data_IF_492486457748
#
_entry.id   IF_492486457748
#
_cell.length_a   1.000
_cell.length_b   1.000
_cell.length_c   1.000
_cell.angle_alpha   90.00
_cell.angle_beta   90.00
_cell.angle_gamma   90.00
#
_symmetry.space_group_name_H-M   'P 1'
#
loop_
_entity.id
_entity.type
_entity.pdbx_description
1 polymer ?
#
# COMPACT_ATOMS: atom_id res chain seq x y z
N UNK A 1 8.67 2.94 21.13
CA UNK A 1 9.85 3.10 21.03
C UNK A 1 10.16 3.09 19.43
N UNK A 2 10.90 3.25 18.74
CA UNK A 2 11.56 2.54 17.46
C UNK A 2 11.39 0.85 17.45
N UNK A 3 11.35 0.08 15.90
CA UNK A 3 10.85 -0.93 16.06
C UNK A 3 12.43 -1.63 14.82
N UNK A 4 13.28 -0.30 14.39
CA UNK A 4 14.38 -0.26 13.99
C UNK A 4 15.39 -0.74 15.06
N UNK A 5 16.55 -1.30 14.90
CA UNK A 5 17.95 -1.11 15.98
C UNK A 5 18.51 -0.33 15.17
N UNK A 6 18.88 0.68 16.03
CA UNK A 6 20.19 1.67 15.70
C UNK A 6 19.16 3.45 15.60
N UNK A 7 18.11 3.27 15.23
CA UNK A 7 16.88 4.36 15.56
C UNK A 7 17.33 5.32 16.98
N UNK A 8 17.92 6.58 16.84
CA UNK A 8 18.70 7.38 18.47
C UNK A 8 16.83 7.79 19.01
N UNK A 9 16.65 7.62 20.30
CA UNK A 9 15.15 7.83 21.08
C UNK A 9 15.05 9.26 20.48
N UNK A 10 16.05 9.98 20.33
CA UNK A 10 16.09 11.61 20.28
C UNK A 10 15.66 11.90 19.16
N UNK A 11 15.55 10.93 18.08
CA UNK A 11 14.89 10.77 16.53
C UNK A 11 13.11 10.77 16.85
N UNK A 12 13.06 9.78 17.87
CA UNK A 12 11.89 8.42 17.93
C UNK A 12 10.97 9.42 18.14
N UNK A 13 11.41 10.57 19.08
CA UNK A 13 10.21 10.78 20.05
C UNK A 13 9.54 12.08 19.12
N UNK A 14 10.10 12.27 17.87
CA UNK A 14 9.35 13.19 17.17
C UNK A 14 8.27 13.21 16.27
N UNK A 15 8.04 11.19 16.39
CA UNK A 15 6.81 10.64 15.67
C UNK A 15 6.26 10.12 16.46
N UNK A 16 4.62 10.46 16.16
CA UNK A 16 3.60 9.49 16.63
C UNK A 16 3.08 9.08 16.21
N UNK A 17 2.98 7.60 16.29
CA UNK A 17 2.16 6.83 15.70
C UNK A 17 0.80 6.51 15.92
N UNK A 18 -0.08 6.11 15.21
CA UNK A 18 -1.92 6.01 15.65
C UNK A 18 -2.12 4.87 14.65
N UNK A 19 -3.03 3.87 15.17
CA UNK A 19 -3.28 3.03 14.33
C UNK A 19 -4.30 3.49 13.27
N UNK A 20 -3.88 2.42 12.48
CA UNK A 20 -4.33 2.95 10.61
C UNK A 20 -6.37 2.49 10.83
N UNK A 21 -7.05 3.77 10.37
CA UNK A 21 -8.52 3.14 10.59
C UNK A 21 -9.03 4.13 11.69
N UNK A 22 -8.16 4.28 12.42
CA UNK A 22 -9.53 4.86 13.76
C UNK A 22 -9.25 6.28 13.62
N UNK A 23 -10.14 6.87 13.28
CA UNK A 23 -10.60 8.50 12.56
C UNK A 23 -10.58 8.98 14.50
N UNK A 24 -11.31 8.20 15.75
CA UNK A 24 -11.56 8.82 16.44
C UNK A 24 -9.97 8.90 17.47
N UNK A 25 -9.13 8.12 17.57
CA UNK A 25 -7.83 8.45 18.21
C UNK A 25 -6.95 9.72 16.98
N UNK A 26 -7.17 9.82 15.74
CA UNK A 26 -6.65 11.14 15.45
C UNK A 26 -6.97 12.44 15.89
N UNK A 27 -8.30 12.24 15.72
CA UNK A 27 -9.30 13.58 16.19
C UNK A 27 -8.87 13.96 17.95
N UNK A 28 -8.39 12.45 18.53
CA UNK A 28 -8.18 12.95 19.94
C UNK A 28 -6.60 13.84 20.10
N UNK A 29 -5.82 12.78 19.37
CA UNK A 29 -4.57 13.68 19.12
C UNK A 29 -4.40 14.84 18.39
N UNK A 30 -5.04 15.23 18.04
CA UNK A 30 -5.24 16.53 17.47
C UNK A 30 -5.54 17.48 17.92
N UNK A 31 -6.71 17.22 18.67
CA UNK A 31 -7.51 18.02 20.09
C UNK A 31 -6.29 18.75 21.11
N UNK A 32 -5.61 17.82 21.41
CA UNK A 32 -4.96 17.72 22.67
C UNK A 32 -3.27 18.37 22.04
N UNK A 33 -2.70 18.31 20.73
CA UNK A 33 -1.67 18.71 20.96
C UNK A 33 -1.50 19.23 19.36
N UNK A 34 -2.74 19.84 18.68
CA UNK A 34 -2.40 19.95 16.79
C UNK A 34 -1.62 21.08 16.70
N UNK A 35 -1.45 22.24 17.52
CA UNK A 35 -0.74 22.97 16.78
C UNK A 35 0.80 22.61 16.86
N UNK A 36 0.65 21.50 17.65
CA UNK A 36 2.57 21.27 17.42
C UNK A 36 2.90 19.55 16.47
N UNK A 37 1.56 19.78 15.92
CA UNK A 37 1.90 18.43 14.58
C UNK A 37 2.29 19.57 13.12
N UNK A 38 3.01 19.21 13.04
CA UNK A 38 4.04 19.67 11.62
C UNK A 38 3.22 19.05 10.47
N UNK A 39 3.35 17.79 10.37
CA UNK A 39 2.63 16.88 9.40
C UNK A 39 2.01 15.68 10.07
N UNK A 40 0.99 14.96 8.69
CA UNK A 40 0.65 13.72 8.96
C UNK A 40 1.14 12.35 7.89
N UNK A 41 1.82 11.96 7.62
CA UNK A 41 2.12 11.13 6.37
C UNK A 41 1.46 9.47 6.59
N UNK A 42 0.68 9.48 5.83
CA UNK A 42 -0.11 7.90 5.55
C UNK A 42 0.12 7.32 4.32
N UNK A 43 0.39 6.26 3.74
CA UNK A 43 -0.28 5.13 3.08
C UNK A 43 -1.88 4.86 3.10
N UNK A 44 -2.15 5.69 1.84
CA UNK A 44 -3.80 5.65 1.32
C UNK A 44 -4.52 4.38 1.47
N UNK A 45 -3.67 3.29 1.23
CA UNK A 45 -3.86 1.94 1.35
C UNK A 45 -2.50 1.43 1.68
N UNK A 46 -2.17 0.80 3.08
CA UNK A 46 -1.62 0.20 3.78
C UNK A 46 -0.45 -0.96 2.95
N UNK A 47 0.22 -1.17 2.18
CA UNK A 47 1.17 -2.08 2.02
C UNK A 47 2.27 -2.77 2.75
N UNK A 48 2.64 -2.32 3.21
CA UNK A 48 3.81 -2.32 4.60
C UNK A 48 3.48 -3.81 5.67
N UNK A 49 1.89 -3.53 6.08
CA UNK A 49 1.01 -4.42 6.98
C UNK A 49 0.28 -5.43 5.83
N UNK A 50 0.43 -5.45 4.81
CA UNK A 50 0.08 -6.55 4.56
C UNK A 50 -1.57 -5.10 3.47
N UNK A 51 -2.13 -5.65 2.39
CA UNK A 51 -2.63 -5.27 1.73
C UNK A 51 -4.30 -4.60 2.86
N UNK A 52 -3.66 -3.48 3.55
CA UNK A 52 -5.59 -3.14 4.53
C UNK A 52 -5.86 -1.55 3.56
N UNK A 53 -6.94 -1.30 3.05
CA UNK A 53 -7.53 -0.26 2.21
C UNK A 53 -7.81 0.67 3.67
N UNK A 54 -7.22 2.03 3.60
CA UNK A 54 -8.23 2.81 4.43
C UNK A 54 -9.41 3.30 4.31
N UNK A 55 -10.11 3.36 5.07
CA UNK A 55 -11.64 3.76 5.35
C UNK A 55 -12.13 5.38 4.54
N UNK A 56 -12.75 5.61 3.85
CA UNK A 56 -12.89 7.10 3.02
C UNK A 56 -13.03 7.76 4.51
N UNK A 57 -13.99 7.22 5.64
CA UNK A 57 -13.89 8.20 6.82
C UNK A 57 -12.75 8.75 7.45
N UNK A 58 -12.12 7.62 7.50
CA UNK A 58 -10.43 7.95 8.25
C UNK A 58 -9.55 9.21 7.27
N UNK A 59 -9.56 8.85 5.84
CA UNK A 59 -8.93 9.67 4.94
C UNK A 59 -9.24 11.41 5.49
N UNK A 60 -10.85 11.34 5.46
CA UNK A 60 -11.36 12.46 5.37
C UNK A 60 -10.84 13.43 6.92
N UNK A 61 -11.06 12.81 8.18
CA UNK A 61 -10.67 12.65 9.32
C UNK A 61 -9.02 13.68 9.34
N UNK A 62 -8.46 12.75 8.51
CA UNK A 62 -7.08 12.86 8.55
C UNK A 62 -6.95 14.39 7.63
N UNK A 63 -7.67 14.67 6.55
CA UNK A 63 -7.74 15.63 5.82
C UNK A 63 -8.24 16.96 7.11
N UNK A 64 -9.38 16.76 7.23
CA UNK A 64 -10.16 17.88 8.50
C UNK A 64 -9.00 18.09 9.25
N UNK A 65 -8.94 17.32 10.31
CA UNK A 65 -7.94 17.55 11.30
C UNK A 65 -6.35 18.51 10.61
N UNK A 66 -5.82 18.46 9.68
CA UNK A 66 -4.68 18.36 8.79
C UNK A 66 -5.37 20.01 8.20
N UNK A 67 -6.32 20.73 7.95
CA UNK A 67 -6.90 22.06 7.07
C UNK A 67 -7.34 22.87 8.33
N UNK A 68 -7.76 22.00 10.19
CA UNK A 68 -7.92 22.62 11.25
C UNK A 68 -6.89 22.95 11.64
N UNK A 69 -5.74 22.41 11.90
CA UNK A 69 -4.81 22.68 12.44
C UNK A 69 -3.25 23.40 11.57
N UNK A 70 -3.17 23.05 10.87
CA UNK A 70 -2.28 23.80 9.57
C UNK A 70 -1.24 23.10 9.40
N UNK A 71 -1.45 21.27 9.62
CA UNK A 71 -0.40 20.06 9.77
C UNK A 71 -0.12 19.90 8.46
N UNK A 72 0.51 19.82 7.23
CA UNK A 72 0.48 19.38 6.35
C UNK A 72 0.84 17.60 5.59
N UNK A 73 -0.42 17.23 5.26
CA UNK A 73 -1.26 15.68 5.06
C UNK A 73 -0.24 15.23 3.51
N UNK A 74 0.38 14.29 3.87
CA UNK A 74 1.36 13.41 2.97
C UNK A 74 0.90 12.01 2.81
N UNK A 75 0.27 11.76 1.59
CA UNK A 75 -0.20 10.65 0.80
C UNK A 75 1.11 10.11 0.13
N UNK A 76 1.61 8.74 1.21
CA UNK A 76 2.61 8.08 0.56
C UNK A 76 2.35 7.36 -0.52
N UNK A 77 2.26 6.97 -1.50
CA UNK A 77 1.78 6.84 -2.95
C UNK A 77 2.69 5.81 -3.46
N UNK A 78 4.05 5.67 -3.09
CA UNK A 78 5.22 5.25 -3.04
C UNK A 78 4.70 3.69 -3.53
N UNK A 79 3.33 2.59 -2.98
CA UNK A 79 2.62 1.56 -3.43
C UNK A 79 1.73 1.56 -4.57
N UNK A 80 0.60 3.00 -4.06
CA UNK A 80 -0.75 2.95 -4.53
C UNK A 80 -0.76 3.82 -6.12
N UNK A 81 0.41 4.58 -6.05
CA UNK A 81 0.18 5.63 -7.41
C UNK A 81 0.60 5.11 -8.43
N UNK A 82 -0.10 5.15 -9.75
CA UNK A 82 -0.55 4.41 -10.83
C UNK A 82 -0.63 3.16 -10.82
N UNK A 83 -0.76 2.56 -9.60
CA UNK A 83 -1.06 1.19 -9.68
C UNK A 83 -2.95 0.51 -9.45
N UNK A 84 -3.47 1.12 -8.72
CA UNK A 84 -4.82 1.33 -8.15
C UNK A 84 -5.69 1.91 -9.01
N UNK A 85 -4.88 3.09 -9.49
CA UNK A 85 -6.08 3.84 -10.24
C UNK A 85 -4.66 4.88 -10.80
N UNK A 86 -5.64 5.46 -12.58
CA UNK A 86 -4.73 6.26 -13.08
C UNK A 86 -3.96 7.38 -12.05
N UNK A 87 -4.72 7.93 -11.38
CA UNK A 87 -4.93 9.37 -10.01
C UNK A 87 -3.83 8.87 -8.82
N UNK A 88 -3.77 7.63 -8.47
CA UNK A 88 -3.66 6.72 -7.55
C UNK A 88 -4.71 6.77 -6.43
N UNK A 89 -4.29 6.58 -5.34
CA UNK A 89 -5.16 6.59 -4.24
C UNK A 89 -5.99 7.47 -3.82
N UNK A 90 -5.31 8.57 -3.92
CA UNK A 90 -5.86 9.85 -3.52
C UNK A 90 -7.27 10.64 -4.68
N UNK A 91 -7.15 9.71 -5.75
CA UNK A 91 -7.85 10.48 -6.89
C UNK A 91 -9.36 9.07 -6.80
N UNK A 92 -8.93 7.66 -6.43
CA UNK A 92 -9.87 6.84 -5.94
C UNK A 92 -10.80 7.31 -4.56
N UNK A 93 -10.08 7.91 -3.48
CA UNK A 93 -10.97 8.57 -2.07
C UNK A 93 -11.38 9.83 -2.79
N UNK A 94 -10.70 10.43 -3.18
CA UNK A 94 -11.14 11.88 -3.12
C UNK A 94 -10.86 12.41 -2.33
N UNK A 95 -9.24 12.79 -2.16
CA UNK A 95 -8.83 13.20 -1.15
C UNK A 95 -7.53 14.13 -1.96
N UNK A 96 -7.38 15.00 -1.57
CA UNK A 96 -6.05 16.39 -1.98
C UNK A 96 -5.29 15.75 -0.75
N UNK A 97 -4.00 15.74 -0.71
CA UNK A 97 -2.94 15.46 -0.07
C UNK A 97 -2.32 17.11 0.06
N UNK A 98 -1.47 17.30 0.53
CA UNK A 98 -0.80 18.89 0.27
C UNK A 98 0.71 18.45 -0.08
N UNK A 99 1.35 17.29 0.21
CA UNK A 99 2.15 16.50 -0.10
C UNK A 99 1.68 14.97 -0.74
N UNK A 100 2.34 14.42 -2.05
CA UNK A 100 2.23 13.15 -2.61
C UNK A 100 3.62 12.48 -2.52
N UNK A 101 4.13 11.51 -2.03
CA UNK A 101 4.98 10.49 -2.85
C UNK A 101 4.96 9.13 -3.06
N UNK A 102 6.11 9.09 -4.51
CA UNK A 102 5.75 8.11 -5.24
C UNK A 102 7.48 7.61 -5.64
N UNK A 103 7.02 6.23 -6.38
CA UNK A 103 8.38 5.23 -6.35
C UNK A 103 8.08 4.48 -7.41
N UNK A 104 8.73 3.06 -7.22
CA UNK A 104 8.04 1.30 -7.99
C UNK A 104 7.47 1.87 -9.33
N UNK A 105 6.06 1.91 -9.54
CA UNK A 105 5.71 2.12 -10.86
C UNK A 105 6.38 3.09 -11.48
N UNK A 106 6.73 3.91 -11.23
CA UNK A 106 7.05 5.26 -11.78
C UNK A 106 8.42 4.84 -12.61
N UNK A 107 9.28 4.09 -11.85
CA UNK A 107 10.61 3.78 -12.07
C UNK A 107 10.53 2.43 -13.43
N UNK A 108 9.31 2.04 -13.54
CA UNK A 108 9.48 0.58 -14.37
C UNK A 108 10.18 -0.45 -14.26
N UNK A 109 10.02 -0.66 -13.12
CA UNK A 109 11.31 -1.51 -12.54
C UNK A 109 12.59 -0.84 -12.18
N UNK A 110 12.95 0.26 -12.52
CA UNK A 110 13.87 0.79 -11.74
C UNK A 110 14.25 1.78 -10.83
N UNK A 111 15.51 1.73 -10.07
CA UNK A 111 15.40 2.61 -8.69
C UNK A 111 14.44 4.24 -9.19
N UNK A 112 13.40 4.76 -8.50
CA UNK A 112 13.08 6.03 -8.84
C UNK A 112 12.39 6.48 -7.65
N UNK A 113 12.81 7.53 -6.86
CA UNK A 113 11.34 7.92 -5.94
C UNK A 113 11.27 9.78 -6.36
N UNK A 114 10.13 9.97 -6.05
CA UNK A 114 9.62 11.06 -6.51
C UNK A 114 8.41 11.79 -5.10
N UNK A 115 8.59 13.09 -5.14
CA UNK A 115 7.35 14.06 -4.57
C UNK A 115 7.48 15.32 -4.86
N UNK A 116 5.81 15.69 -5.18
CA UNK A 116 5.48 16.81 -5.43
C UNK A 116 4.16 17.73 -4.63
N UNK A 117 3.66 18.52 -5.02
CA UNK A 117 2.20 18.74 -4.23
C UNK A 117 2.36 20.04 -4.08
N UNK A 118 1.63 21.04 -3.31
CA UNK A 118 1.26 22.47 -3.05
C UNK A 118 2.52 23.37 -3.24
N UNK A 119 2.43 23.70 -4.87
CA UNK A 119 3.54 25.15 -5.14
C UNK A 119 4.16 25.99 -3.97
N UNK A 120 3.47 26.28 -2.55
CA UNK A 120 3.90 27.08 -2.03
C UNK A 120 4.87 26.23 -1.10
N UNK A 121 4.45 25.28 -0.55
CA UNK A 121 5.33 24.16 0.03
C UNK A 121 6.75 23.63 -0.80
N UNK A 122 6.72 23.09 -2.39
CA UNK A 122 7.71 22.96 -3.03
C UNK A 122 8.57 23.89 -3.80
N UNK A 123 7.83 25.58 -3.41
CA UNK A 123 8.97 26.54 -3.63
C UNK A 123 9.95 27.00 -2.53
N UNK A 124 10.10 25.82 -1.00
CA UNK A 124 11.30 26.02 -0.43
C UNK A 124 12.19 25.12 -1.15
N UNK A 125 12.24 24.21 -2.10
CA UNK A 125 13.07 23.69 -2.85
C UNK A 125 13.81 24.70 -3.05
N UNK A 126 15.57 24.18 -3.25
CA UNK A 126 16.44 25.08 -4.19
C UNK A 126 16.35 24.64 -5.42
N UNK A 127 16.36 25.74 -6.26
CA UNK A 127 17.08 27.14 -6.25
C UNK A 127 16.15 28.16 -6.08
N UNK A 128 14.75 28.09 -5.72
CA UNK A 128 13.88 29.03 -5.18
C UNK A 128 14.08 29.09 -3.71
N UNK A 129 14.27 27.90 -3.11
CA UNK A 129 13.95 28.25 -1.74
C UNK A 129 15.51 27.43 -1.09
N UNK A 130 15.54 27.96 0.18
CA UNK A 130 16.56 27.28 1.15
C UNK A 130 16.81 25.59 1.03
N UNK A 131 15.62 24.96 0.96
CA UNK A 131 15.70 23.55 0.95
C UNK A 131 16.82 22.96 0.03
N UNK A 132 17.72 22.28 0.34
CA UNK A 132 18.86 21.52 -0.66
C UNK A 132 17.89 20.08 -0.43
N UNK A 133 17.92 19.75 -1.81
CA UNK A 133 17.19 18.56 -2.20
C UNK A 133 18.42 17.99 -3.33
N UNK A 134 19.46 16.71 -2.99
CA UNK A 134 20.09 16.02 -4.10
C UNK A 134 19.90 14.49 -4.49
N UNK A 135 20.62 14.25 -5.30
CA UNK A 135 20.43 12.49 -5.45
C UNK A 135 21.12 11.64 -7.18
N UNK A 136 22.35 11.52 -6.46
CA UNK A 136 23.56 11.42 -7.88
C UNK A 136 22.49 10.32 -9.22
N UNK A 137 21.55 9.87 -8.81
CA UNK A 137 20.78 8.89 -9.54
C UNK A 137 19.48 9.62 -9.67
N UNK A 138 19.25 10.58 -9.41
CA UNK A 138 17.92 11.40 -9.49
C UNK A 138 17.69 12.07 -11.33
N UNK A 139 16.88 11.31 -11.65
CA UNK A 139 16.55 11.87 -13.02
C UNK A 139 17.21 10.89 -13.95
N UNK A 140 18.20 9.95 -13.92
CA UNK A 140 18.95 9.20 -14.51
C UNK A 140 18.18 8.85 -15.63
N UNK A 141 19.09 8.64 -17.30
CA UNK A 141 18.17 8.11 -18.50
C UNK A 141 17.53 6.87 -18.69
N UNK A 142 17.93 6.12 -17.68
CA UNK A 142 17.37 4.75 -17.83
C UNK A 142 16.14 4.66 -17.23
N UNK A 143 15.81 5.27 -15.90
CA UNK A 143 15.28 4.98 -14.83
C UNK A 143 13.58 6.05 -15.51
N UNK A 144 14.37 7.30 -16.15
CA UNK A 144 13.18 8.01 -16.94
C UNK A 144 12.69 7.37 -18.20
N UNK A 145 13.26 6.38 -18.82
CA UNK A 145 12.81 5.55 -20.06
C UNK A 145 11.91 5.09 -19.89
N UNK A 146 12.68 3.73 -18.62
CA UNK A 146 11.75 2.87 -18.50
C UNK A 146 10.78 3.28 -18.02
N UNK A 147 10.19 3.97 -16.65
CA UNK A 147 9.50 4.86 -16.26
C UNK A 147 8.35 5.30 -17.17
N UNK A 148 8.60 6.48 -18.21
CA UNK A 148 8.10 6.68 -18.90
C UNK A 148 7.30 5.74 -20.07
N UNK A 149 8.21 4.60 -20.32
CA UNK A 149 7.43 3.47 -21.45
C UNK A 149 6.45 2.66 -20.36
N UNK A 150 6.33 2.40 -18.82
CA UNK A 150 5.80 1.90 -18.29
C UNK A 150 4.18 3.05 -18.04
N UNK A 151 4.29 4.34 -17.69
CA UNK A 151 3.32 5.12 -17.64
C UNK A 151 2.41 5.28 -19.19
N UNK A 152 3.48 5.40 -20.10
CA UNK A 152 2.37 4.88 -21.73
C UNK A 152 1.44 3.68 -21.43
N UNK A 153 1.74 2.56 -20.56
CA UNK A 153 1.54 1.55 -21.31
C UNK A 153 -0.20 1.10 -19.82
N UNK A 154 0.14 1.94 -18.73
CA UNK A 154 -0.67 1.99 -17.79
C UNK A 154 -1.70 3.12 -17.57
N UNK A 155 -1.44 3.92 -18.76
CA UNK A 155 -2.71 5.34 -18.94
C UNK A 155 -3.22 4.93 -19.93
N UNK A 156 -3.00 3.63 -20.62
CA UNK A 156 -3.64 3.37 -21.37
C UNK A 156 -5.25 3.03 -21.50
N UNK A 157 -6.31 3.75 -22.14
CA UNK A 157 -7.71 2.99 -21.67
C UNK A 157 -7.69 1.68 -21.40
N UNK A 158 -8.98 1.40 -20.35
CA UNK A 158 -9.44 0.22 -19.79
C UNK A 158 -7.84 -0.52 -19.30
N UNK A 159 -6.64 -0.19 -19.41
CA UNK A 159 -5.83 -0.55 -18.14
C UNK A 159 -6.05 -0.96 -16.78
N UNK A 160 -6.86 -0.08 -15.79
CA UNK A 160 -7.28 -0.46 -14.92
C UNK A 160 -8.45 -1.14 -14.42
N UNK A 161 -8.91 -0.94 -15.40
CA UNK A 161 -10.54 -2.08 -15.28
C UNK A 161 -9.96 -3.27 -15.68
N UNK A 162 -9.27 -3.85 -16.42
CA UNK A 162 -8.45 -5.14 -16.98
C UNK A 162 -7.92 -5.33 -15.62
N UNK A 163 -7.18 -4.65 -15.02
CA UNK A 163 -6.01 -5.12 -14.36
C UNK A 163 -6.70 -5.57 -12.92
N UNK A 164 -7.71 -4.73 -12.60
CA UNK A 164 -8.68 -5.26 -11.59
C UNK A 164 -9.92 -5.98 -11.63
N UNK A 165 -10.02 -6.41 -12.90
CA UNK A 165 -11.26 -7.80 -13.38
C UNK A 165 -10.04 -9.10 -13.21
N UNK A 166 -8.73 -8.97 -13.32
CA UNK A 166 -7.88 -9.75 -13.19
C UNK A 166 -7.43 -10.48 -12.08
N UNK A 167 -7.21 -8.80 -10.98
CA UNK A 167 -7.46 -9.50 -9.74
C UNK A 167 -8.45 -10.03 -9.10
N UNK A 168 -9.48 -9.58 -9.33
CA UNK A 168 -11.25 -9.73 -8.61
C UNK A 168 -10.81 -11.31 -9.00
N UNK A 169 -10.64 -11.81 -10.18
CA UNK A 169 -10.81 -13.34 -10.29
C UNK A 169 -10.57 -14.29 -9.91
N UNK A 170 -8.47 -13.64 -9.34
CA UNK A 170 -7.36 -14.39 -8.42
C UNK A 170 -8.50 -14.44 -7.05
N UNK A 171 -8.82 -13.29 -6.46
CA UNK A 171 -9.34 -12.85 -5.43
C UNK A 171 -10.23 -13.61 -4.97
N UNK A 172 -11.32 -13.68 -5.88
CA UNK A 172 -12.44 -14.60 -5.79
C UNK A 172 -12.12 -15.73 -5.48
N UNK A 173 -11.06 -16.21 -6.56
CA UNK A 173 -10.78 -17.74 -6.51
C UNK A 173 -10.00 -18.21 -5.01
N UNK A 174 -9.09 -17.45 -4.40
CA UNK A 174 -8.18 -17.69 -3.01
C UNK A 174 -9.93 -17.78 -1.76
N UNK A 175 -10.80 -16.49 -1.85
CA UNK A 175 -11.45 -16.84 -1.05
C UNK A 175 -12.73 -18.20 -0.83
N UNK A 176 -12.95 -18.28 -2.44
CA UNK A 176 -13.72 -19.78 -2.30
C UNK A 176 -12.99 -20.98 -2.36
N UNK A 177 -11.54 -20.89 -2.35
CA UNK A 177 -10.46 -22.04 -2.16
C UNK A 177 -10.45 -21.98 -0.32
N UNK A 178 -10.50 -20.71 0.44
CA UNK A 178 -10.44 -20.87 1.85
C UNK A 178 -11.66 -21.40 2.76
N UNK A 179 -12.99 -21.10 1.79
CA UNK A 179 -14.45 -21.41 1.92
C UNK A 179 -14.42 -22.59 2.02
N UNK A 180 -14.14 -23.00 0.92
CA UNK A 180 -14.36 -24.98 0.54
C UNK A 180 -13.39 -25.81 1.00
N UNK A 181 -12.25 -25.38 1.92
CA UNK A 181 -11.33 -26.21 2.99
C UNK A 181 -12.14 -25.89 4.26
N UNK A 182 -12.81 -24.74 4.31
CA UNK A 182 -13.00 -24.64 5.96
C UNK A 182 -11.67 -23.69 6.76
N UNK A 183 -11.22 -23.14 6.13
CA UNK A 183 -10.01 -22.45 6.62
C UNK A 183 -9.90 -21.20 6.96
N UNK A 184 -9.96 -20.41 7.80
CA UNK A 184 -10.74 -18.93 8.18
C UNK A 184 -9.69 -18.16 7.62
N UNK A 185 -10.07 -17.38 6.51
CA UNK A 185 -8.71 -16.43 5.69
C UNK A 185 -9.83 -15.40 5.18
N UNK A 186 -9.02 -14.25 5.42
CA UNK A 186 -9.64 -13.13 4.75
C UNK A 186 -8.97 -12.39 3.65
N UNK A 187 -9.17 -11.80 2.62
CA UNK A 187 -8.40 -11.18 1.27
C UNK A 187 -9.12 -10.24 0.88
N UNK A 188 -8.44 -9.21 1.38
CA UNK A 188 -8.44 -7.74 1.08
C UNK A 188 -8.01 -7.45 -0.55
N UNK A 189 -8.79 -6.68 -1.14
CA UNK A 189 -7.92 -5.94 -2.68
C UNK A 189 -8.54 -4.77 -2.88
N UNK A 190 -7.64 -4.14 -3.39
CA UNK A 190 -7.77 -2.30 -4.31
C UNK A 190 -6.65 -2.33 -5.25
N UNK A 191 -7.88 -2.19 -6.77
CA UNK A 191 -7.25 -2.15 -8.10
C UNK A 191 -6.16 -3.62 -8.33
N UNK A 192 -5.10 -3.16 -8.87
CA UNK A 192 -3.99 -4.37 -8.54
C UNK A 192 -3.55 -5.00 -7.31
N UNK A 193 -3.77 -4.19 -6.45
CA UNK A 193 -3.45 -5.11 -4.91
C UNK A 193 -4.11 -5.30 -4.11
N UNK A 194 -3.66 -6.97 -3.84
CA UNK A 194 -4.64 -7.47 -2.91
C UNK A 194 -3.63 -8.33 -1.30
N UNK A 195 -4.07 -9.03 -0.56
CA UNK A 195 -3.72 -9.38 0.35
C UNK A 195 -4.04 -10.60 1.54
N UNK A 196 -3.83 -11.38 1.73
CA UNK A 196 -4.41 -12.43 2.41
C UNK A 196 -4.41 -12.54 4.16
N UNK A 197 -5.06 -13.25 4.69
CA UNK A 197 -4.99 -13.14 6.15
C UNK A 197 -5.34 -14.16 6.78
N UNK A 198 -4.75 -15.47 7.18
CA UNK A 198 -5.01 -16.62 7.65
C UNK A 198 -5.80 -16.46 9.37
N UNK A 199 -7.16 -15.65 9.49
CA UNK A 199 -7.55 -15.19 10.76
C UNK A 199 -9.41 -15.55 10.81
N UNK A 200 -9.61 -15.57 11.59
CA UNK A 200 -10.92 -16.44 12.21
C UNK A 200 -11.86 -15.01 12.08
N UNK A 201 -11.19 -13.70 12.20
CA UNK A 201 -12.28 -12.46 11.81
C UNK A 201 -12.54 -12.18 10.76
N UNK A 202 -14.17 -11.59 10.61
CA UNK A 202 -14.97 -11.05 9.35
C UNK A 202 -13.94 -9.95 8.34
N UNK A 203 -13.51 -9.38 8.64
CA UNK A 203 -12.41 -8.26 8.24
C UNK A 203 -10.99 -7.95 9.32
N UNK A 204 -9.97 -7.63 8.16
CA UNK A 204 -8.64 -7.07 8.50
C UNK A 204 -8.77 -5.57 8.21
N UNK A 205 -8.97 -4.11 8.95
CA UNK A 205 -8.68 -3.23 8.89
C UNK A 205 -7.60 -2.57 9.86
N UNK A 206 -7.01 -2.86 10.12
CA UNK A 206 -5.84 -2.32 11.16
C UNK A 206 -5.12 -2.67 11.31
N UNK A 207 -3.70 -2.35 11.86
CA UNK A 207 -2.44 -2.83 12.22
C UNK A 207 -2.52 -4.51 13.45
N UNK A 208 -3.53 -4.40 14.23
CA UNK A 208 -3.44 -5.04 15.47
C UNK A 208 -4.43 -6.39 15.24
N UNK A 209 -4.99 -6.27 13.98
CA UNK A 209 -5.96 -7.40 13.41
C UNK A 209 -5.10 -8.07 12.67
N UNK A 210 -4.07 -7.43 11.82
CA UNK A 210 -3.25 -7.88 10.94
C UNK A 210 -2.12 -8.61 12.42
N UNK A 211 -2.00 -8.12 13.19
CA UNK A 211 -0.52 -8.91 13.84
C UNK A 211 -1.65 -10.10 14.65
N UNK A 212 -2.35 -9.91 14.81
CA UNK A 212 -3.45 -11.25 14.94
C UNK A 212 -3.88 -12.53 13.99
N UNK A 213 -3.08 -12.22 12.94
CA UNK A 213 -3.33 -13.42 11.90
C UNK A 213 -2.51 -14.52 12.37
N UNK A 214 -2.58 -15.31 11.72
CA UNK A 214 -1.74 -16.87 12.34
C UNK A 214 -0.75 -16.74 10.83
N UNK A 215 0.39 -16.17 11.04
CA UNK A 215 1.73 -16.52 10.98
C UNK A 215 2.26 -17.57 10.38
N UNK A 216 2.24 -18.91 10.84
CA UNK A 216 2.59 -19.75 10.88
C UNK A 216 1.84 -20.49 10.01
N UNK A 217 0.86 -20.18 10.19
CA UNK A 217 -0.34 -20.93 8.88
C UNK A 217 0.60 -20.00 7.44
N UNK A 218 0.70 -18.83 7.55
CA UNK A 218 1.25 -18.16 6.30
C UNK A 218 2.23 -18.55 6.05
N UNK A 219 3.50 -19.01 6.81
CA UNK A 219 4.62 -19.60 6.35
C UNK A 219 4.46 -21.48 5.54
N UNK A 220 3.46 -22.18 6.43
CA UNK A 220 3.08 -23.58 5.61
C UNK A 220 2.53 -23.02 3.90
N UNK A 221 1.71 -22.10 4.21
CA UNK A 221 0.90 -22.22 3.02
C UNK A 221 2.23 -21.62 1.61
N UNK A 222 3.11 -20.70 2.20
CA UNK A 222 4.10 -19.75 1.15
C UNK A 222 4.94 -21.12 1.02
N UNK A 223 5.65 -22.25 1.50
CA UNK A 223 6.44 -23.03 1.47
C UNK A 223 5.58 -23.74 0.34
N UNK A 224 4.03 -24.29 0.79
CA UNK A 224 3.64 -25.12 -0.56
C UNK A 224 3.01 -24.49 -2.03
N UNK A 225 2.81 -23.33 -1.97
CA UNK A 225 2.65 -22.39 -3.05
C UNK A 225 4.36 -22.53 -3.93
N UNK A 226 5.13 -22.01 -3.09
CA UNK A 226 6.49 -22.07 -3.69
C UNK A 226 6.98 -23.63 -4.07
N UNK A 227 6.99 -24.71 -3.39
CA UNK A 227 6.70 -25.78 -4.07
C UNK A 227 6.21 -26.19 -5.61
N UNK A 228 4.33 -25.75 -5.20
CA UNK A 228 4.09 -25.81 -6.68
C UNK A 228 4.06 -24.76 -8.00
N UNK A 229 5.21 -24.09 -7.59
CA UNK A 229 6.29 -22.85 -8.58
C UNK A 229 5.24 -21.64 -8.40
N UNK A 230 4.64 -21.39 -7.22
CA UNK A 230 4.08 -20.14 -7.64
C UNK A 230 4.32 -19.43 -6.40
N UNK A 231 5.43 -18.01 -6.80
CA UNK A 231 6.38 -17.08 -5.86
C UNK A 231 5.35 -16.09 -5.34
N UNK A 232 5.33 -16.37 -4.09
CA UNK A 232 4.86 -15.37 -3.17
C UNK A 232 5.33 -14.14 -2.07
N UNK A 233 5.44 -13.30 -2.09
CA UNK A 233 6.35 -12.68 -0.75
C UNK A 233 6.76 -13.33 0.74
N UNK A 234 7.81 -13.53 0.64
CA UNK A 234 7.77 -14.26 1.93
C UNK A 234 7.50 -13.79 3.74
N UNK A 235 6.91 -12.73 3.13
CA UNK A 235 6.38 -12.58 4.63
C UNK A 235 4.66 -12.14 4.35
N UNK A 236 4.22 -12.32 5.46
CA UNK A 236 2.58 -12.14 5.99
C UNK A 236 2.61 -10.69 5.95
N UNK A 237 3.34 -9.69 5.98
CA UNK A 237 2.77 -8.34 6.21
C UNK A 237 3.56 -7.90 4.67
N UNK A 238 4.03 -8.25 3.65
CA UNK A 238 3.86 -8.10 2.20
C UNK A 238 2.95 -8.04 1.86
N UNK A 239 2.29 -6.82 0.63
CA UNK A 239 0.78 -6.44 -0.24
C UNK A 239 1.22 -7.73 -1.41
N UNK A 240 0.27 -8.41 -2.15
CA UNK A 240 0.62 -9.06 -3.34
C UNK A 240 0.20 -8.19 -4.65
N UNK A 241 0.74 -8.54 -5.77
CA UNK A 241 0.53 -7.56 -6.86
C UNK A 241 0.00 -8.16 -7.87
N UNK A 242 -0.94 -8.08 -8.38
CA UNK A 242 -1.20 -8.46 -10.07
C UNK A 242 -0.61 -7.79 -10.85
N UNK A 243 -0.29 -8.28 -12.00
CA UNK A 243 0.23 -7.23 -13.15
C UNK A 243 -1.03 -8.26 -14.49
N UNK A 244 -0.59 -6.80 -15.29
CA UNK A 244 -1.62 -6.92 -16.66
C UNK A 244 -1.05 -8.21 -17.80
N UNK A 245 0.28 -8.94 -17.23
CA UNK A 245 1.06 -9.77 -17.92
C UNK A 245 0.29 -11.11 -17.73
N UNK A 246 0.02 -11.26 -16.59
CA UNK A 246 -0.26 -12.32 -15.93
C UNK A 246 -1.74 -12.73 -16.94
N UNK A 247 -1.96 -13.90 -17.80
CA UNK A 247 -2.77 -14.26 -18.54
C UNK A 247 -3.79 -15.49 -17.68
N UNK A 248 -4.96 -15.21 -17.93
CA UNK A 248 -6.12 -16.30 -17.59
C UNK A 248 -5.55 -17.81 -17.43
N UNK A 249 -4.41 -18.16 -17.71
CA UNK A 249 -4.15 -19.62 -17.17
C UNK A 249 -3.14 -19.43 -15.78
N UNK A 250 -2.26 -18.40 -16.13
CA UNK A 250 -1.68 -18.30 -14.61
C UNK A 250 -2.17 -17.84 -13.53
N UNK A 251 -3.30 -17.31 -13.71
CA UNK A 251 -4.66 -17.39 -12.93
C UNK A 251 -5.21 -18.06 -12.41
N UNK A 252 -5.50 -19.15 -13.22
CA UNK A 252 -6.55 -20.51 -13.03
C UNK A 252 -5.36 -21.42 -12.13
N UNK A 253 -4.28 -21.55 -12.53
CA UNK A 253 -3.46 -22.18 -12.03
C UNK A 253 -2.71 -21.99 -10.59
N UNK A 254 -2.84 -20.72 -10.58
CA UNK A 254 -2.19 -20.18 -8.84
C UNK A 254 -3.62 -20.40 -8.37
N UNK A 255 -5.10 -20.08 -8.85
CA UNK A 255 -5.89 -21.04 -7.85
C UNK A 255 -6.00 -22.42 -7.45
N UNK A 256 -6.03 -23.24 -8.46
CA UNK A 256 -5.80 -24.58 -8.28
C UNK A 256 -4.99 -24.96 -7.48
N UNK A 257 -3.57 -24.78 -7.74
CA UNK A 257 -2.53 -24.92 -6.44
C UNK A 257 -2.66 -24.07 -5.12
N UNK A 258 -3.44 -23.11 -4.94
CA UNK A 258 -3.73 -22.47 -3.97
C UNK A 258 -4.95 -22.95 -3.12
N UNK A 259 -6.05 -23.86 -3.86
CA UNK A 259 -6.92 -24.45 -3.11
C UNK A 259 -6.26 -25.73 -2.88
N UNK A 260 -5.51 -26.89 -3.31
CA UNK A 260 -4.87 -28.14 -3.18
C UNK A 260 -3.72 -27.75 -2.49
N UNK A 261 -3.01 -26.44 -1.76
CA UNK A 261 -2.56 -26.50 -0.42
C UNK A 261 -3.13 -25.70 0.50
N UNK A 262 -4.45 -25.27 0.10
CA UNK A 262 -4.95 -25.21 1.33
C UNK A 262 -6.23 -26.37 2.03
N UNK A 263 -6.18 -27.29 1.59
CA UNK A 263 -6.36 -28.77 1.26
C UNK A 263 -5.79 -29.85 2.10
N UNK A 264 -4.61 -29.59 2.02
CA UNK A 264 -3.50 -30.10 2.53
C UNK A 264 -3.28 -29.49 3.59
N UNK A 265 -3.52 -28.54 4.27
CA UNK A 265 -3.26 -27.49 5.42
C UNK A 265 -5.03 -27.74 6.57
N UNK A 266 -6.27 -28.04 5.98
CA UNK A 266 -7.02 -28.28 6.68
C UNK A 266 -6.73 -29.71 7.38
#
# INVERSE_FOLDING_TARGET
MPTSPGVPVAMAQHTLTLEFNNAQQSEDVFSRMGPEIAAVIVEPVAGNMNCVPGSAVFHQALRDQCNKYGAVLIFDEVMTGFRVAPGGAQALYGIVPDLTTLGKVIGGGLPVGAFGGRADIMQHLAPVGSVYQAGTLSGNPLAMAAGLATLHKVLAPTFFERLEQKTSRLVDGLRRAGETTGLPMVVNQVGGMFGFFFTASGSVTCFSEVMASDTDRFQVFFHAMLEAGVYLAPSAFETAFMSIAHGDTEIDQTIEKATAALDAMA
#
